data_IF_794465708820
#
_entry.id   IF_794465708820
#
_cell.length_a   1.000
_cell.length_b   1.000
_cell.length_c   1.000
_cell.angle_alpha   90.00
_cell.angle_beta   90.00
_cell.angle_gamma   90.00
#
_symmetry.space_group_name_H-M   'P 1'
#
loop_
_entity.id
_entity.type
_entity.pdbx_description
1 polymer ?
#
# COMPACT_ATOMS: atom_id res chain seq x y z
N UNK A 1 17.65 15.06 -63.48
CA UNK A 1 18.70 15.35 -62.14
C UNK A 1 17.93 16.07 -60.77
N UNK A 2 17.06 16.74 -61.04
CA UNK A 2 16.33 17.14 -60.04
C UNK A 2 16.01 15.81 -58.99
N UNK A 3 15.44 14.73 -59.79
CA UNK A 3 15.51 13.58 -59.02
C UNK A 3 16.39 12.59 -58.17
N UNK A 4 17.84 13.16 -58.55
CA UNK A 4 18.74 12.55 -57.74
C UNK A 4 18.70 13.32 -56.32
N UNK A 5 18.99 14.45 -56.39
CA UNK A 5 18.74 15.29 -55.28
C UNK A 5 18.07 15.05 -54.41
N UNK A 6 16.07 14.77 -55.22
CA UNK A 6 15.27 14.78 -54.43
C UNK A 6 15.20 12.95 -53.48
N UNK A 7 16.21 12.33 -54.48
CA UNK A 7 15.93 11.39 -53.93
C UNK A 7 17.16 10.50 -52.44
N UNK A 8 18.23 11.49 -52.55
CA UNK A 8 19.46 11.56 -51.70
C UNK A 8 18.84 11.81 -50.28
N UNK A 9 17.94 13.37 -50.46
CA UNK A 9 17.20 14.04 -49.45
C UNK A 9 16.26 13.25 -48.44
N UNK A 10 15.42 12.63 -49.47
CA UNK A 10 14.35 11.55 -48.87
C UNK A 10 15.36 10.05 -48.16
N UNK A 11 16.00 10.29 -48.84
CA UNK A 11 16.88 8.31 -47.88
C UNK A 11 17.34 9.08 -46.83
N UNK A 12 18.01 10.17 -46.04
CA UNK A 12 18.61 10.62 -45.26
C UNK A 12 17.36 11.05 -44.48
N UNK A 13 16.60 11.77 -44.74
CA UNK A 13 15.45 12.11 -44.25
C UNK A 13 14.92 10.84 -43.18
N UNK A 14 14.59 10.31 -43.84
CA UNK A 14 14.05 8.88 -43.69
C UNK A 14 14.82 8.15 -42.69
N UNK A 15 15.80 8.40 -43.27
CA UNK A 15 16.99 7.42 -41.91
C UNK A 15 17.21 8.18 -40.52
N UNK A 16 17.40 9.29 -40.95
CA UNK A 16 17.57 10.27 -39.61
C UNK A 16 15.98 10.18 -38.41
N UNK A 17 14.95 10.70 -39.53
CA UNK A 17 13.62 10.21 -38.29
C UNK A 17 13.78 8.78 -38.19
N UNK A 18 14.04 8.09 -38.71
CA UNK A 18 13.78 6.68 -38.32
C UNK A 18 14.66 6.24 -36.83
N UNK A 19 16.14 7.09 -37.24
CA UNK A 19 16.63 6.86 -35.96
C UNK A 19 16.11 7.75 -34.66
N UNK A 20 15.88 8.91 -35.09
CA UNK A 20 15.53 9.74 -33.88
C UNK A 20 13.99 8.79 -32.96
N UNK A 21 13.14 8.79 -33.88
CA UNK A 21 12.06 7.83 -33.50
C UNK A 21 11.78 6.39 -32.44
N UNK A 22 13.16 5.65 -33.42
CA UNK A 22 13.69 4.28 -32.27
C UNK A 22 14.16 5.04 -30.75
N UNK A 23 15.40 6.19 -31.23
CA UNK A 23 15.46 6.29 -29.73
C UNK A 23 14.86 7.03 -28.87
N UNK A 24 13.94 7.93 -29.18
CA UNK A 24 12.96 8.56 -28.58
C UNK A 24 12.03 7.46 -27.81
N UNK A 25 11.39 6.62 -28.71
CA UNK A 25 10.64 5.64 -28.18
C UNK A 25 11.41 4.73 -27.39
N UNK A 26 12.31 4.28 -27.58
CA UNK A 26 13.19 3.81 -26.40
C UNK A 26 13.49 4.55 -25.02
N UNK A 27 13.69 5.28 -25.24
CA UNK A 27 14.10 6.80 -23.74
C UNK A 27 12.41 6.65 -23.07
N UNK A 28 11.49 6.98 -23.79
CA UNK A 28 10.80 7.61 -22.99
C UNK A 28 9.75 5.79 -22.68
N UNK A 29 10.03 4.73 -23.28
CA UNK A 29 9.61 3.57 -22.94
C UNK A 29 10.23 2.99 -21.85
N UNK A 30 11.83 3.26 -21.69
CA UNK A 30 12.33 3.32 -20.55
C UNK A 30 12.26 3.74 -19.21
N UNK A 31 12.33 5.06 -19.66
CA UNK A 31 11.89 5.76 -18.08
C UNK A 31 10.33 5.86 -17.91
N UNK A 32 9.16 5.35 -18.71
CA UNK A 32 8.00 4.86 -17.97
C UNK A 32 8.13 3.75 -17.34
N UNK A 33 8.92 2.74 -17.74
CA UNK A 33 8.97 1.03 -16.94
C UNK A 33 9.86 1.15 -16.17
N UNK A 34 10.93 1.84 -16.21
CA UNK A 34 11.75 2.17 -14.85
C UNK A 34 10.90 2.31 -13.95
N UNK A 35 10.54 3.65 -13.88
CA UNK A 35 10.19 4.35 -12.80
C UNK A 35 8.81 3.53 -12.36
N UNK A 36 7.70 2.91 -13.14
CA UNK A 36 6.45 1.93 -12.31
C UNK A 36 6.80 0.91 -12.34
N UNK A 37 8.01 0.20 -12.40
CA UNK A 37 8.69 -0.67 -11.79
C UNK A 37 9.75 -0.53 -9.90
N UNK A 38 10.03 0.86 -10.36
CA UNK A 38 10.51 1.58 -9.09
C UNK A 38 9.68 1.84 -7.82
N UNK A 39 8.13 2.77 -8.58
CA UNK A 39 7.20 2.94 -7.58
C UNK A 39 6.72 1.63 -7.01
N UNK A 40 6.44 0.37 -7.24
CA UNK A 40 6.18 -0.59 -7.00
C UNK A 40 6.63 -1.08 -6.16
N UNK A 41 8.23 -1.52 -6.33
CA UNK A 41 9.36 -1.78 -5.34
C UNK A 41 9.15 -0.87 -3.58
N UNK A 42 8.90 0.43 -4.36
CA UNK A 42 9.33 1.23 -3.16
C UNK A 42 7.68 1.35 -2.59
N UNK A 43 6.43 1.34 -3.10
CA UNK A 43 5.39 1.22 -2.46
C UNK A 43 4.95 -0.05 -1.46
N UNK A 44 5.42 -1.04 -2.78
CA UNK A 44 5.14 -2.52 -1.45
C UNK A 44 5.86 -2.64 -0.24
N UNK A 45 7.67 -2.40 -0.55
CA UNK A 45 8.26 -2.16 0.91
C UNK A 45 7.56 -1.30 2.06
N UNK A 46 7.04 -0.39 1.52
CA UNK A 46 6.22 0.83 2.26
C UNK A 46 4.66 0.20 2.89
N UNK A 47 4.08 -0.35 2.70
CA UNK A 47 3.33 -1.68 2.60
C UNK A 47 3.37 -2.54 3.64
N UNK A 48 4.85 -3.35 3.34
CA UNK A 48 5.16 -4.46 4.56
C UNK A 48 6.11 -3.72 5.78
N UNK A 49 6.19 -2.25 5.29
CA UNK A 49 6.90 -1.92 7.07
C UNK A 49 6.18 -1.57 7.53
N UNK A 50 4.61 -0.66 7.14
CA UNK A 50 3.52 -0.48 7.83
C UNK A 50 2.94 -1.25 8.36
N UNK A 51 2.49 -2.89 7.87
CA UNK A 51 2.31 -3.99 8.30
C UNK A 51 3.08 -4.66 9.88
N UNK A 52 4.27 -4.55 9.53
CA UNK A 52 5.28 -4.70 10.68
C UNK A 52 5.42 -3.91 11.74
N UNK A 53 4.86 -2.68 11.59
CA UNK A 53 4.67 -1.38 12.60
C UNK A 53 3.64 -1.72 13.34
N UNK A 54 2.29 -2.10 12.80
CA UNK A 54 0.87 -2.67 13.12
C UNK A 54 1.49 -3.54 14.14
N UNK A 55 2.20 -5.13 13.57
CA UNK A 55 2.72 -6.45 14.20
C UNK A 55 2.91 -6.31 15.62
N UNK A 56 3.92 -5.13 14.93
CA UNK A 56 4.87 -4.26 16.72
C UNK A 56 3.66 -4.35 17.16
N UNK A 57 3.45 -3.01 17.28
CA UNK A 57 2.40 -2.55 18.18
C UNK A 57 1.24 -3.56 19.26
N UNK A 58 0.93 -4.26 17.91
CA UNK A 58 -0.01 -5.87 18.52
C UNK A 58 0.46 -6.35 19.66
N UNK A 59 1.98 -6.77 19.39
CA UNK A 59 2.82 -7.93 20.32
C UNK A 59 2.74 -7.38 21.12
N UNK A 60 3.47 -5.81 21.28
CA UNK A 60 3.80 -5.15 22.57
C UNK A 60 2.37 -5.32 23.51
N UNK A 61 1.21 -5.06 23.49
CA UNK A 61 0.07 -5.15 23.99
C UNK A 61 -0.40 -6.50 24.37
N UNK A 62 0.10 -7.34 23.44
CA UNK A 62 0.39 -9.10 23.37
C UNK A 62 0.94 -9.65 24.77
N UNK A 63 2.20 -8.77 24.74
CA UNK A 63 3.56 -9.22 25.15
C UNK A 63 2.85 -8.55 27.21
N UNK A 64 2.15 -7.62 27.09
CA UNK A 64 1.87 -6.69 28.48
C UNK A 64 0.51 -6.99 29.15
N UNK A 65 -0.42 -7.83 27.89
CA UNK A 65 -1.68 -9.19 28.66
C UNK A 65 -1.06 -10.27 29.03
N UNK A 66 -0.32 -10.71 28.35
CA UNK A 66 0.58 -12.05 28.84
C UNK A 66 1.73 -11.98 30.28
N UNK A 67 2.14 -11.28 29.77
CA UNK A 67 3.39 -10.69 31.31
C UNK A 67 1.94 -10.90 32.53
N UNK A 68 0.92 -9.21 32.44
CA UNK A 68 0.12 -9.28 33.17
C UNK A 68 -0.90 -11.05 33.92
N UNK A 69 -1.38 -11.86 32.97
CA UNK A 69 -1.54 -13.09 33.13
C UNK A 69 -0.75 -13.95 34.05
N UNK A 70 0.34 -14.11 33.84
CA UNK A 70 1.30 -14.70 35.00
C UNK A 70 1.89 -14.14 36.28
N UNK A 71 1.50 -13.19 36.52
CA UNK A 71 1.07 -12.16 37.90
C UNK A 71 0.70 -12.63 38.98
N UNK A 72 0.77 -13.66 39.77
CA UNK A 72 0.14 -14.65 40.97
C UNK A 72 -1.02 -14.20 41.28
N UNK A 73 -1.29 -12.83 41.82
CA UNK A 73 -2.22 -11.91 42.90
C UNK A 73 -3.36 -12.03 41.84
N UNK A 74 -3.65 -12.52 40.98
CA UNK A 74 -4.90 -12.52 39.91
C UNK A 74 -5.39 -14.10 39.81
N UNK A 75 -4.31 -14.57 40.40
CA UNK A 75 -4.81 -16.20 40.67
C UNK A 75 -5.28 -16.41 42.32
N UNK A 76 -4.75 -15.83 42.88
CA UNK A 76 -4.76 -16.06 44.38
C UNK A 76 -6.29 -15.39 45.09
N UNK A 77 -7.17 -16.55 45.38
CA UNK A 77 -8.63 -16.12 45.83
C UNK A 77 -8.51 -15.49 47.18
N UNK A 78 -7.09 -15.68 47.57
CA UNK A 78 -7.08 -14.17 49.12
C UNK A 78 -7.06 -12.60 48.56
N UNK A 79 -6.55 -12.64 47.78
CA UNK A 79 -6.51 -11.44 47.01
C UNK A 79 -8.05 -10.86 46.40
N UNK A 80 -8.34 -9.36 47.10
CA UNK A 80 -9.53 -9.08 46.94
C UNK A 80 -9.62 -8.32 45.53
N UNK A 81 -11.51 -8.95 44.81
CA UNK A 81 -11.64 -8.29 43.62
C UNK A 81 -11.22 -6.65 43.37
N UNK A 82 -10.99 -5.87 44.60
CA UNK A 82 -10.78 -4.20 44.47
C UNK A 82 -9.22 -4.46 44.19
N UNK A 83 -8.45 -5.49 45.09
CA UNK A 83 -6.75 -5.39 44.57
C UNK A 83 -6.24 -5.79 43.26
N UNK A 84 -7.00 -6.85 43.16
CA UNK A 84 -6.75 -7.07 41.36
C UNK A 84 -7.30 -6.11 40.35
N UNK A 85 -8.83 -5.14 40.34
CA UNK A 85 -8.96 -4.23 39.66
C UNK A 85 -7.79 -3.42 39.98
N UNK A 86 -7.22 -2.65 41.08
CA UNK A 86 -6.02 -1.79 40.98
C UNK A 86 -4.96 -2.30 40.45
N UNK A 87 -5.07 -3.20 40.50
CA UNK A 87 -3.62 -4.37 39.85
C UNK A 87 -3.71 -4.07 38.06
N UNK A 88 -4.71 -4.36 37.58
CA UNK A 88 -5.20 -4.20 36.45
C UNK A 88 -5.11 -2.95 36.07
N UNK A 89 -5.57 -1.95 36.89
CA UNK A 89 -6.01 -0.64 36.00
C UNK A 89 -4.55 -0.04 35.81
N UNK A 90 -3.63 -0.15 36.60
CA UNK A 90 -2.53 0.82 37.04
C UNK A 90 -1.30 0.01 35.62
N UNK A 91 -1.50 -1.17 35.50
CA UNK A 91 -1.13 -2.07 34.42
C UNK A 91 -1.54 -1.48 32.64
N UNK A 92 -2.98 -1.03 32.73
CA UNK A 92 -3.68 -0.96 31.83
C UNK A 92 -2.79 0.87 31.45
N UNK A 93 -2.84 1.84 32.66
CA UNK A 93 -2.33 2.72 32.49
C UNK A 93 -0.62 2.88 32.14
N UNK A 94 0.18 1.74 32.97
CA UNK A 94 1.61 1.94 32.56
C UNK A 94 2.15 1.85 30.77
N UNK A 95 0.99 0.29 29.78
CA UNK A 95 1.27 0.21 28.46
C UNK A 95 0.18 0.95 27.89
N UNK A 96 -0.21 1.92 28.22
CA UNK A 96 -1.21 3.46 27.64
C UNK A 96 -2.22 2.53 27.29
N UNK A 97 -3.24 1.87 27.80
CA UNK A 97 -4.22 1.11 26.82
C UNK A 97 -5.43 1.98 28.17
N UNK A 98 -6.75 1.58 27.44
CA UNK A 98 -8.41 2.66 27.93
C UNK A 98 -8.42 1.99 29.26
N UNK A 99 -8.33 0.64 28.95
CA UNK A 99 -9.11 0.03 30.48
C UNK A 99 -8.55 -1.61 30.28
N UNK A 100 -8.62 -2.42 31.35
CA UNK A 100 -8.72 -3.46 31.31
C UNK A 100 -9.18 -4.09 32.09
N UNK A 101 -9.97 -5.70 32.37
CA UNK A 101 -10.63 -6.41 32.53
C UNK A 101 -10.49 -7.72 33.27
N UNK A 102 -10.89 -8.46 34.22
CA UNK A 102 -10.55 -9.59 34.64
C UNK A 102 -11.82 -10.71 34.74
N UNK A 103 -12.00 -11.85 33.60
CA UNK A 103 -12.87 -12.57 33.75
C UNK A 103 -12.58 -13.82 34.44
N UNK A 104 -13.80 -14.61 34.91
CA UNK A 104 -13.44 -16.23 35.73
C UNK A 104 -13.59 -17.32 34.46
N UNK A 105 -13.25 -18.10 35.23
CA UNK A 105 -13.32 -19.09 34.20
C UNK A 105 -14.62 -19.55 33.52
N UNK A 106 -15.41 -18.81 34.03
CA UNK A 106 -16.94 -19.02 33.30
C UNK A 106 -16.75 -18.22 32.05
N UNK A 107 -16.14 -16.85 31.88
CA UNK A 107 -16.19 -15.65 31.03
C UNK A 107 -16.96 -14.29 32.15
N UNK A 108 -17.27 -15.31 33.06
CA UNK A 108 -17.94 -13.44 33.85
C UNK A 108 -16.50 -12.86 34.18
N UNK A 109 -16.94 -11.44 34.39
CA UNK A 109 -16.20 -9.91 34.39
C UNK A 109 -16.63 -10.05 36.27
N UNK A 110 -15.30 -10.00 37.17
CA UNK A 110 -14.93 -9.83 38.24
C UNK A 110 -15.66 -8.34 38.52
N UNK A 111 -14.90 -6.98 37.72
CA UNK A 111 -15.36 -5.73 37.73
C UNK A 111 -16.75 -5.39 37.41
N UNK A 112 -17.10 -5.26 35.90
CA UNK A 112 -18.40 -5.08 35.97
C UNK A 112 -19.72 -6.09 36.07
N UNK A 113 -19.53 -7.36 36.09
CA UNK A 113 -20.38 -8.20 36.17
C UNK A 113 -21.05 -8.92 35.09
N UNK A 114 -20.48 -8.26 33.98
CA UNK A 114 -20.77 -8.56 32.60
C UNK A 114 -20.58 -10.00 32.43
N UNK A 115 -21.09 -10.93 31.05
CA UNK A 115 -20.65 -12.05 30.84
C UNK A 115 -20.29 -12.00 29.06
N UNK A 116 -18.82 -12.24 29.20
CA UNK A 116 -18.34 -12.96 28.09
C UNK A 116 -17.79 -13.88 27.49
N UNK A 117 -18.77 -15.00 28.00
CA UNK A 117 -18.26 -16.46 27.50
C UNK A 117 -18.40 -16.23 26.21
N UNK A 118 -19.39 -15.70 25.09
CA UNK A 118 -19.34 -15.64 23.65
C UNK A 118 -18.67 -14.93 23.10
N UNK A 119 -17.15 -14.28 23.86
CA UNK A 119 -16.36 -13.58 22.99
C UNK A 119 -15.65 -14.50 22.42
N UNK A 120 -14.85 -14.10 21.31
CA UNK A 120 -14.00 -15.32 20.72
C UNK A 120 -12.39 -15.01 21.65
N UNK A 121 -12.06 -13.68 21.80
CA UNK A 121 -10.85 -13.71 22.54
C UNK A 121 -11.03 -14.13 24.06
N UNK A 122 -11.95 -14.59 24.97
CA UNK A 122 -12.45 -15.17 26.07
C UNK A 122 -12.26 -16.25 25.57
N UNK A 123 -13.29 -17.09 24.38
CA UNK A 123 -13.12 -18.52 24.12
C UNK A 123 -11.53 -19.18 23.80
N UNK A 124 -10.36 -18.12 23.25
CA UNK A 124 -9.42 -18.60 22.58
C UNK A 124 -8.73 -18.27 23.93
N UNK A 125 -8.26 -17.31 24.76
CA UNK A 125 -7.25 -16.95 26.12
C UNK A 125 -7.72 -18.43 27.36
N UNK A 126 -9.34 -18.62 27.39
CA UNK A 126 -9.40 -19.39 28.04
C UNK A 126 -8.69 -20.84 27.83
N UNK A 127 -8.36 -21.37 26.43
CA UNK A 127 -7.26 -22.40 26.62
C UNK A 127 -5.84 -22.44 26.19
N UNK A 128 -5.50 -20.92 26.98
CA UNK A 128 -4.40 -21.00 27.13
C UNK A 128 -3.33 -20.10 25.95
N UNK A 129 -4.41 -19.50 25.05
CA UNK A 129 -4.08 -18.62 23.64
C UNK A 129 -3.82 -17.06 24.34
N UNK A 130 -2.85 -16.22 23.46
CA UNK A 130 -2.77 -14.78 23.26
C UNK A 130 -3.60 -14.67 22.56
N UNK A 131 -4.41 -13.55 22.59
CA UNK A 131 -5.81 -13.68 21.17
C UNK A 131 -5.88 -11.82 21.58
N UNK A 132 -5.45 -11.71 19.95
CA UNK A 132 -6.29 -9.91 19.72
C UNK A 132 -7.82 -10.35 18.02
N UNK A 133 -8.90 -9.47 18.88
CA UNK A 133 -9.81 -9.85 18.78
C UNK A 133 -9.51 -8.84 17.10
N UNK A 134 -10.18 -9.06 16.26
CA UNK A 134 -11.05 -7.92 15.00
C UNK A 134 -11.44 -6.66 15.52
N UNK A 135 -11.88 -5.72 15.31
CA UNK A 135 -12.36 -4.71 15.93
C UNK A 135 -14.02 -4.63 15.98
N UNK A 136 -14.17 -5.15 17.46
CA UNK A 136 -15.89 -5.53 17.71
C UNK A 136 -16.77 -4.44 18.56
N UNK A 137 -17.90 -4.57 18.89
CA UNK A 137 -18.53 -3.46 19.50
C UNK A 137 -18.43 -4.19 21.00
N UNK A 138 -17.58 -3.31 21.59
CA UNK A 138 -17.54 -3.14 23.24
C UNK A 138 -18.78 -3.35 23.83
N UNK A 139 -19.29 -4.36 25.27
CA UNK A 139 -19.99 -4.97 25.66
C UNK A 139 -20.33 -3.52 26.70
N UNK A 140 -18.83 -2.84 27.35
CA UNK A 140 -19.03 -2.12 28.38
C UNK A 140 -19.11 -0.89 27.86
N UNK A 141 -18.61 -0.10 26.29
CA UNK A 141 -19.29 1.44 26.16
C UNK A 141 -20.16 1.02 24.51
N UNK A 142 -20.48 0.10 24.23
CA UNK A 142 -20.78 -0.08 22.65
C UNK A 142 -20.19 0.60 21.55
N UNK A 143 -18.82 1.01 21.57
CA UNK A 143 -18.30 1.49 21.03
C UNK A 143 -17.10 0.65 20.24
N UNK A 144 -17.04 0.17 18.96
CA UNK A 144 -15.83 -0.22 18.52
C UNK A 144 -14.44 -0.60 18.56
N UNK A 145 -13.97 -1.84 19.39
CA UNK A 145 -12.83 -1.41 19.83
C UNK A 145 -11.96 -3.22 19.60
N UNK A 146 -10.96 -3.07 19.89
CA UNK A 146 -10.22 -4.20 19.65
C UNK A 146 -10.14 -4.57 21.10
N UNK A 147 -10.13 -6.28 21.23
CA UNK A 147 -9.38 -6.37 22.76
C UNK A 147 -8.26 -7.31 22.56
N UNK A 148 -7.11 -7.07 23.51
CA UNK A 148 -6.13 -8.46 23.64
C UNK A 148 -5.93 -8.95 24.55
N UNK A 149 -6.68 -10.24 25.02
CA UNK A 149 -6.61 -11.19 26.20
C UNK A 149 -5.54 -12.18 25.95
N UNK A 150 -5.18 -12.35 27.79
CA UNK A 150 -4.56 -13.42 27.61
C UNK A 150 -5.21 -14.14 28.85
N UNK A 151 -4.45 -15.56 28.77
CA UNK A 151 -4.77 -16.48 29.63
C UNK A 151 -4.64 -15.77 30.97
N UNK A 152 -5.09 -16.12 32.48
CA UNK A 152 -4.79 -16.14 34.09
C UNK A 152 -3.73 -17.28 34.70
N UNK A 153 -2.47 -17.50 34.47
CA UNK A 153 -2.20 -18.89 35.26
C UNK A 153 -2.21 -18.97 36.15
N UNK A 154 -2.39 -20.09 36.76
CA UNK A 154 -2.43 -20.32 38.38
C UNK A 154 -1.18 -20.25 39.07
N UNK A 155 -0.88 -19.67 39.85
CA UNK A 155 0.34 -19.19 40.70
C UNK A 155 1.00 -18.48 39.84
N UNK A 156 0.40 -18.06 38.31
CA UNK A 156 1.48 -16.85 37.56
C UNK A 156 2.88 -17.83 36.67
N UNK A 157 2.20 -19.78 37.08
CA UNK A 157 3.44 -20.06 36.08
C UNK A 157 2.65 -20.61 35.16
N UNK A 158 3.51 -19.93 33.67
CA UNK A 158 2.86 -20.50 31.80
C UNK A 158 2.57 -22.02 32.23
N UNK A 159 1.78 -22.23 31.10
CA UNK A 159 1.22 -23.69 30.77
C UNK A 159 0.80 -24.30 32.11
N UNK A 160 0.78 -24.09 33.08
CA UNK A 160 -0.10 -24.28 34.08
C UNK A 160 -2.11 -24.17 34.14
N UNK A 161 -2.80 -24.46 35.45
CA UNK A 161 -4.21 -24.63 34.57
C UNK A 161 -4.26 -22.93 34.96
N UNK A 162 -5.48 -22.53 33.51
CA UNK A 162 -6.33 -21.30 33.57
C UNK A 162 -6.94 -21.17 34.30
N UNK A 163 -6.99 -20.10 35.18
CA UNK A 163 -8.05 -19.77 36.24
C UNK A 163 -9.13 -18.60 35.65
N UNK A 164 -8.85 -17.71 34.91
CA UNK A 164 -9.27 -16.79 34.24
C UNK A 164 -8.85 -15.94 32.76
N UNK A 165 -9.35 -15.13 32.48
CA UNK A 165 -8.99 -14.33 31.44
C UNK A 165 -8.77 -12.73 31.83
N UNK A 166 -7.56 -12.40 31.48
CA UNK A 166 -6.98 -10.74 31.54
C UNK A 166 -7.49 -10.47 29.92
N UNK A 167 -8.16 -9.10 29.89
CA UNK A 167 -7.89 -8.85 28.39
C UNK A 167 -7.51 -7.25 28.88
N UNK A 168 -7.39 -6.37 27.70
CA UNK A 168 -6.87 -4.98 27.95
C UNK A 168 -7.92 -4.57 26.62
N UNK A 169 -8.24 -3.02 26.55
CA UNK A 169 -8.44 -2.62 25.09
C UNK A 169 -7.80 -1.46 24.93
N UNK A 170 -6.30 -1.72 23.92
CA UNK A 170 -5.72 -0.49 23.45
C UNK A 170 -6.39 0.96 22.93
N UNK A 171 -5.65 2.13 22.64
CA UNK A 171 -6.63 3.15 22.28
C UNK A 171 -7.39 2.84 20.97
N UNK A 172 -8.61 3.25 21.09
CA UNK A 172 -9.56 3.55 19.81
C UNK A 172 -8.98 3.39 18.49
N UNK A 173 -8.18 4.86 18.55
CA UNK A 173 -7.51 5.62 17.59
C UNK A 173 -6.38 4.68 16.72
N UNK A 174 -5.71 3.82 17.97
CA UNK A 174 -4.03 3.69 17.33
C UNK A 174 -4.00 2.98 15.98
N UNK A 175 -4.62 2.51 15.57
CA UNK A 175 -4.84 1.85 14.11
C UNK A 175 -4.99 2.84 13.27
N UNK A 176 -5.73 3.70 13.11
CA UNK A 176 -6.22 4.98 12.50
C UNK A 176 -4.69 5.76 12.58
N UNK A 177 -4.60 5.77 13.47
CA UNK A 177 -2.89 7.48 14.22
C UNK A 177 -2.13 6.37 13.19
N UNK A 178 -1.69 4.99 12.81
CA UNK A 178 -0.90 4.70 12.21
C UNK A 178 -1.03 5.16 10.73
N UNK A 179 -2.47 4.62 10.36
CA UNK A 179 -2.62 4.77 9.15
C UNK A 179 -2.38 6.33 8.57
N UNK A 180 -2.84 7.23 9.20
CA UNK A 180 -3.06 8.89 9.29
C UNK A 180 -1.31 8.78 9.50
N UNK A 181 -0.41 8.28 9.49
CA UNK A 181 0.77 8.55 9.75
C UNK A 181 1.71 8.39 8.60
N UNK A 182 0.88 7.53 7.33
CA UNK A 182 1.41 7.02 6.10
C UNK A 182 1.27 7.65 5.39
N UNK A 183 2.47 8.90 4.72
CA UNK A 183 2.34 9.52 3.71
C UNK A 183 3.28 9.27 2.25
N UNK A 184 2.55 9.09 1.28
CA UNK A 184 3.54 9.04 0.09
C UNK A 184 3.23 10.32 -0.84
N UNK A 185 2.37 11.24 -0.80
CA UNK A 185 1.99 11.69 -1.61
C UNK A 185 1.17 13.10 -1.02
N UNK A 186 0.76 14.04 -1.44
CA UNK A 186 -0.44 14.99 -1.26
C UNK A 186 -1.77 14.18 -0.95
N UNK A 187 -2.08 13.37 -1.86
CA UNK A 187 -3.45 12.76 -1.61
C UNK A 187 -3.15 10.74 -1.46
N UNK A 188 -2.45 10.78 -0.48
CA UNK A 188 -2.28 9.67 -0.06
C UNK A 188 -2.86 9.04 1.28
N UNK A 189 -3.16 7.77 1.36
CA UNK A 189 -3.98 7.27 1.88
C UNK A 189 -3.36 5.55 2.75
N UNK A 190 -3.97 4.65 4.06
CA UNK A 190 -4.52 3.67 4.30
C UNK A 190 -4.89 3.24 4.46
N UNK A 191 -5.35 2.00 4.66
CA UNK A 191 -6.68 1.20 5.34
C UNK A 191 -5.83 -0.62 5.29
N UNK A 192 -6.86 -0.90 6.72
CA UNK A 192 -6.75 -2.10 6.85
C UNK A 192 -7.92 -3.10 6.62
N UNK A 193 -8.19 -4.10 6.40
CA UNK A 193 -8.72 -5.01 6.31
C UNK A 193 -8.71 -6.43 6.69
N UNK A 194 -9.84 -6.86 7.81
CA UNK A 194 -9.98 -8.03 8.01
C UNK A 194 -9.61 -8.80 7.16
N UNK A 195 -9.97 -10.51 7.98
CA UNK A 195 -10.14 -12.06 6.73
C UNK A 195 -11.39 -11.61 6.03
N UNK A 196 -12.11 -11.30 6.34
CA UNK A 196 -13.30 -11.13 5.40
C UNK A 196 -13.50 -10.14 3.93
N UNK A 197 -12.59 -9.27 4.50
CA UNK A 197 -12.72 -8.07 3.18
C UNK A 197 -13.13 -7.20 3.91
N UNK A 198 -13.14 -6.62 5.82
CA UNK A 198 -14.18 -5.75 6.13
C UNK A 198 -12.83 -4.81 6.59
N UNK A 199 -13.45 -3.31 6.42
CA UNK A 199 -12.28 -2.55 6.81
C UNK A 199 -12.41 -1.53 7.98
N UNK A 200 -10.81 -2.49 8.84
CA UNK A 200 -11.14 -2.43 10.06
C UNK A 200 -10.06 -1.01 10.86
N UNK A 201 -9.93 -0.53 10.01
CA UNK A 201 -8.49 0.66 10.35
C UNK A 201 -8.54 1.67 9.21
N UNK A 202 -9.11 2.95 9.11
CA UNK A 202 -8.80 4.00 7.59
C UNK A 202 -8.94 5.10 8.21
N UNK A 203 -8.38 6.41 7.40
CA UNK A 203 -8.81 7.78 8.06
C UNK A 203 -10.14 8.21 7.96
N UNK A 204 -10.92 7.55 7.08
CA UNK A 204 -12.09 7.74 7.20
C UNK A 204 -12.83 6.91 8.05
N UNK A 205 -13.62 7.88 9.30
CA UNK A 205 -14.07 6.60 10.56
C UNK A 205 -15.60 6.00 10.06
N UNK A 206 -15.86 6.28 9.38
CA UNK A 206 -17.61 6.07 8.81
C UNK A 206 -17.14 4.42 7.84
N UNK A 207 -16.01 4.02 7.33
CA UNK A 207 -16.16 3.09 7.07
C UNK A 207 -15.81 1.84 7.72
N UNK A 208 -15.39 1.74 8.71
CA UNK A 208 -14.59 1.15 9.54
C UNK A 208 -16.29 0.55 10.00
N UNK A 209 -15.67 -1.02 9.73
CA UNK A 209 -16.67 -2.20 10.52
C UNK A 209 -17.87 -2.18 9.66
N UNK A 210 -17.71 -1.84 8.57
CA UNK A 210 -18.99 -1.15 7.63
C UNK A 210 -18.90 -1.23 5.91
N UNK A 211 -17.86 -1.12 6.05
CA UNK A 211 -17.03 -1.40 4.30
C UNK A 211 -17.08 -2.78 3.81
N UNK A 212 -17.02 -3.37 3.15
CA UNK A 212 -16.39 -4.28 2.68
C UNK A 212 -16.72 -4.09 0.92
N UNK A 213 -15.20 -3.80 0.43
CA UNK A 213 -15.96 -3.42 -1.49
C UNK A 213 -16.08 -4.83 -1.97
N UNK A 214 -15.46 -5.95 -1.63
CA UNK A 214 -15.81 -6.91 -2.20
C UNK A 214 -17.57 -7.57 -2.33
N UNK A 215 -18.22 -7.22 -1.35
CA UNK A 215 -19.55 -7.11 -1.51
C UNK A 215 -20.30 -6.19 -2.06
N UNK A 216 -19.55 -4.83 -1.92
CA UNK A 216 -20.63 -3.83 -2.65
C UNK A 216 -20.28 -3.77 -4.19
N UNK A 217 -18.60 -4.55 -4.53
CA UNK A 217 -18.92 -4.93 -6.61
C UNK A 217 -19.77 -5.71 -6.94
N UNK A 218 -20.73 -6.68 -6.22
CA UNK A 218 -21.60 -7.09 -6.30
C UNK A 218 -22.94 -6.23 -7.33
N UNK A 219 -22.79 -5.21 -6.74
CA UNK A 219 -23.71 -4.39 -7.30
C UNK A 219 -23.21 -3.10 -7.56
N UNK A 220 -22.31 -3.04 -7.57
CA UNK A 220 -21.74 -2.08 -8.51
C UNK A 220 -20.11 -2.41 -9.21
N UNK A 221 -20.34 -2.40 -10.53
CA UNK A 221 -19.09 -2.82 -11.24
C UNK A 221 -17.86 -1.81 -11.64
N UNK A 222 -18.04 -0.65 -11.17
CA UNK A 222 -17.10 0.03 -10.94
C UNK A 222 -15.47 0.17 -10.43
N UNK A 223 -16.07 -0.78 -9.11
CA UNK A 223 -15.57 -1.01 -7.74
C UNK A 223 -14.73 -2.69 -7.72
N UNK A 224 -15.11 -3.72 -9.24
CA UNK A 224 -14.37 -4.53 -9.87
C UNK A 224 -12.73 -4.76 -9.60
N UNK A 225 -12.19 -3.76 -9.92
CA UNK A 225 -10.80 -3.86 -10.13
C UNK A 225 -10.27 -3.78 -8.46
N UNK A 226 -10.84 -2.55 -7.12
CA UNK A 226 -10.67 -2.93 -6.32
C UNK A 226 -10.40 -4.07 -5.35
N UNK A 227 -12.30 -4.82 -5.57
CA UNK A 227 -12.63 -6.12 -5.17
C UNK A 227 -11.36 -6.75 -5.53
N UNK A 228 -11.08 -7.10 -6.56
CA UNK A 228 -10.20 -8.19 -6.82
C UNK A 228 -8.70 -7.70 -6.16
N UNK A 229 -8.75 -6.46 -5.95
CA UNK A 229 -7.24 -6.37 -4.83
C UNK A 229 -7.62 -6.68 -3.59
N UNK A 230 -8.47 -6.49 -3.36
CA UNK A 230 -9.24 -7.08 -1.59
C UNK A 230 -8.68 -8.33 -1.59
N UNK A 231 -9.51 -9.22 -2.49
CA UNK A 231 -9.59 -10.62 -2.52
C UNK A 231 -8.11 -11.16 -2.52
N UNK A 232 -7.14 -10.50 -2.69
CA UNK A 232 -5.66 -10.53 -3.07
C UNK A 232 -4.94 -10.60 -1.15
N UNK A 233 -5.27 -9.07 -0.71
CA UNK A 233 -4.76 -8.75 0.56
C UNK A 233 -5.88 -9.67 1.46
N UNK A 234 -6.54 -10.53 1.43
CA UNK A 234 -7.16 -11.24 2.39
C UNK A 234 -6.78 -12.77 2.23
N UNK A 235 -5.99 -12.91 1.03
CA UNK A 235 -5.35 -14.06 0.66
C UNK A 235 -3.98 -14.26 1.27
N UNK A 236 -3.81 -13.05 2.47
CA UNK A 236 -2.15 -13.02 2.71
C UNK A 236 -0.91 -12.85 1.77
N UNK A 237 -1.95 -12.41 0.48
CA UNK A 237 -0.66 -11.80 -0.69
C UNK A 237 -0.44 -10.39 -0.51
N UNK A 238 1.48 -10.09 -0.53
CA UNK A 238 2.01 -8.84 -0.89
C UNK A 238 1.95 -8.64 -2.39
N UNK A 239 1.29 -7.03 -2.60
CA UNK A 239 1.12 -6.98 -4.09
C UNK A 239 1.18 -5.36 -4.20
N UNK A 240 0.89 -5.24 -5.75
CA UNK A 240 0.81 -3.94 -6.06
C UNK A 240 -0.38 -4.08 -7.22
N UNK A 241 -1.48 -2.75 -7.28
CA UNK A 241 -2.17 -2.86 -8.49
C UNK A 241 -2.67 -1.05 -8.38
N UNK A 242 -3.87 -1.16 -9.90
CA UNK A 242 -3.72 0.38 -9.91
C UNK A 242 -5.62 0.06 -9.86
N UNK A 243 -6.60 1.04 -9.41
CA UNK A 243 -7.61 0.98 -9.56
C UNK A 243 -8.03 2.90 -9.79
N UNK A 244 -9.47 2.84 -10.44
CA UNK A 244 -9.84 4.30 -10.53
C UNK A 244 -11.50 4.07 -9.93
N UNK A 245 -11.49 5.21 -8.73
CA UNK A 245 -12.94 5.41 -8.49
C UNK A 245 -13.38 6.93 -8.54
N UNK A 246 -14.49 7.34 -9.30
CA UNK A 246 -14.82 8.65 -9.46
C UNK A 246 -14.08 9.51 -10.46
N UNK A 247 -13.28 8.50 -10.94
CA UNK A 247 -12.53 9.10 -12.22
C UNK A 247 -10.93 9.52 -11.75
N UNK A 248 -10.95 9.28 -10.38
CA UNK A 248 -9.60 9.09 -9.90
C UNK A 248 -8.45 7.97 -10.23
N UNK A 249 -7.56 7.76 -11.38
CA UNK A 249 -7.08 6.44 -10.86
C UNK A 249 -5.40 6.80 -9.65
N UNK A 250 -5.42 5.36 -9.15
CA UNK A 250 -4.63 5.37 -7.67
C UNK A 250 -3.68 4.36 -7.73
N UNK A 251 -1.97 4.27 -7.10
CA UNK A 251 -2.09 2.85 -7.15
C UNK A 251 -2.33 2.80 -6.04
N UNK A 252 -1.95 1.59 -5.43
CA UNK A 252 -1.81 0.44 -4.35
C UNK A 252 -1.55 -0.35 -4.20
N UNK A 253 -0.50 -0.52 -3.27
CA UNK A 253 0.29 -1.53 -2.68
C UNK A 253 -0.35 -1.86 -1.39
N UNK A 254 -0.11 -3.93 -1.00
CA UNK A 254 -0.88 -4.05 0.19
C UNK A 254 0.58 -5.41 0.63
N UNK A 255 0.12 -5.51 2.08
CA UNK A 255 0.89 -6.60 2.30
C UNK A 255 -0.06 -7.20 3.67
N UNK A 256 0.67 -8.41 4.49
CA UNK A 256 -0.63 -9.03 5.09
C UNK A 256 0.27 -8.38 5.99
N UNK A 257 -0.35 -8.17 7.59
CA UNK A 257 0.01 -7.86 8.86
C UNK A 257 0.33 -9.43 9.84
N UNK A 258 1.50 -9.78 9.67
CA UNK A 258 2.13 -10.76 10.50
C UNK A 258 1.44 -10.70 12.04
N UNK A 259 1.35 -12.02 12.30
CA UNK A 259 0.56 -12.18 13.88
C UNK A 259 -0.93 -11.61 14.28
N UNK A 260 -1.57 -11.36 13.04
CA UNK A 260 -3.13 -11.45 13.20
C UNK A 260 -3.78 -12.39 12.62
N UNK A 261 -4.97 -12.22 12.55
CA UNK A 261 -6.00 -13.62 12.16
C UNK A 261 -5.96 -13.21 10.77
N UNK A 262 -5.20 -12.99 9.59
CA UNK A 262 -5.20 -12.71 8.17
C UNK A 262 -5.54 -11.23 7.79
N UNK A 263 -5.08 -10.51 8.90
CA UNK A 263 -5.42 -8.48 8.39
C UNK A 263 -4.19 -8.47 7.13
N UNK A 264 -4.47 -7.20 6.81
CA UNK A 264 -3.55 -7.02 5.37
C UNK A 264 -3.87 -5.58 5.65
N UNK A 265 -3.09 -4.52 5.37
CA UNK A 265 -2.78 -3.13 5.12
C UNK A 265 -2.48 -2.68 3.79
N UNK A 266 -3.25 -1.91 3.30
CA UNK A 266 -2.74 -1.23 2.06
C UNK A 266 -2.61 0.52 1.78
N UNK A 267 -1.69 0.67 1.24
CA UNK A 267 -1.01 2.08 0.79
C UNK A 267 -1.78 2.48 -0.39
N UNK A 268 -2.30 3.98 -0.23
CA UNK A 268 -2.34 4.43 -1.77
C UNK A 268 -2.07 5.53 -2.55
N UNK A 269 -2.25 5.82 -3.22
CA UNK A 269 -1.85 6.98 -3.64
C UNK A 269 -2.33 7.64 -5.04
N UNK A 270 -2.69 8.58 -5.48
CA UNK A 270 -2.89 9.57 -6.30
C UNK A 270 -1.87 8.96 -7.64
N UNK A 271 -2.44 8.37 -9.13
CA UNK A 271 -1.11 7.94 -9.81
C UNK A 271 -0.92 9.64 -10.38
N UNK A 272 -1.66 10.20 -10.34
CA UNK A 272 -0.65 11.77 -10.63
C UNK A 272 0.43 12.43 -10.00
N UNK A 273 0.10 12.09 -9.13
CA UNK A 273 1.28 12.71 -7.85
C UNK A 273 2.68 12.24 -8.09
N UNK A 274 2.31 10.85 -7.58
CA UNK A 274 3.41 9.72 -8.47
C UNK A 274 3.94 9.92 -9.74
N UNK A 275 3.80 9.99 -10.29
CA UNK A 275 4.13 9.42 -11.93
C UNK A 275 3.99 11.38 -12.45
N UNK A 276 3.97 12.49 -11.68
CA UNK A 276 4.08 13.69 -12.24
C UNK A 276 5.12 13.84 -13.17
N UNK A 277 6.50 13.55 -12.35
CA UNK A 277 7.75 14.31 -12.47
C UNK A 277 8.23 13.38 -13.64
N UNK A 278 7.53 11.53 -13.97
CA UNK A 278 8.39 11.12 -14.75
C UNK A 278 6.93 11.53 -16.11
N UNK A 279 5.86 12.45 -16.33
CA UNK A 279 5.04 12.64 -17.19
C UNK A 279 5.84 13.71 -17.94
N UNK A 280 6.41 14.98 -17.09
CA UNK A 280 7.18 16.04 -16.90
C UNK A 280 8.63 15.54 -18.11
N UNK A 281 9.18 14.64 -17.91
CA UNK A 281 10.49 14.03 -18.37
C UNK A 281 10.12 13.47 -19.71
N UNK A 282 8.91 12.68 -20.02
CA UNK A 282 8.62 12.59 -20.91
C UNK A 282 8.25 13.54 -22.26
N UNK A 283 7.59 14.39 -21.46
CA UNK A 283 7.75 15.78 -22.32
C UNK A 283 8.63 16.70 -22.96
N UNK A 284 9.80 16.70 -22.18
CA UNK A 284 11.06 17.34 -22.16
C UNK A 284 11.48 16.43 -23.29
N UNK A 285 11.33 14.79 -23.06
CA UNK A 285 12.18 13.92 -23.95
C UNK A 285 11.56 14.19 -25.58
N UNK A 286 10.51 14.31 -25.75
CA UNK A 286 9.31 14.46 -26.93
C UNK A 286 9.78 16.01 -27.42
N UNK A 287 9.50 16.94 -27.00
CA UNK A 287 10.10 18.50 -26.97
C UNK A 287 10.99 18.57 -27.65
N UNK A 288 12.32 17.92 -27.12
CA UNK A 288 13.68 17.65 -27.25
C UNK A 288 14.12 16.80 -29.04
N UNK A 289 12.75 15.50 -29.20
CA UNK A 289 12.80 14.70 -30.13
C UNK A 289 12.52 15.72 -31.56
N UNK A 290 11.56 16.20 -31.13
CA UNK A 290 11.07 17.09 -32.30
C UNK A 290 11.95 18.44 -32.75
N UNK A 291 12.73 18.89 -31.96
CA UNK A 291 13.81 20.20 -32.45
C UNK A 291 15.22 19.05 -33.31
N UNK A 292 15.40 18.05 -32.55
CA UNK A 292 16.71 17.20 -33.16
C UNK A 292 15.62 16.80 -34.76
N UNK A 293 14.19 16.39 -34.63
CA UNK A 293 14.24 16.04 -36.21
C UNK A 293 13.69 17.47 -37.26
N UNK A 294 13.96 18.47 -36.42
CA UNK A 294 13.55 19.97 -37.35
C UNK A 294 15.32 20.24 -37.76
N UNK A 295 16.18 19.99 -36.50
CA UNK A 295 17.40 20.92 -37.11
C UNK A 295 18.21 19.83 -37.96
N UNK A 296 17.74 17.92 -37.58
CA UNK A 296 18.72 17.31 -38.80
C UNK A 296 17.94 17.11 -39.92
N UNK A 297 16.61 17.95 -40.31
CA UNK A 297 15.79 18.26 -41.51
C UNK A 297 16.20 18.75 -41.79
N UNK A 298 16.96 20.00 -41.65
CA UNK A 298 17.25 21.27 -42.68
C UNK A 298 18.95 21.14 -42.97
N UNK A 299 19.85 20.21 -41.72
CA UNK A 299 21.09 19.74 -42.47
C UNK A 299 20.99 18.89 -43.11
N UNK A 300 19.95 17.98 -43.55
CA UNK A 300 19.78 16.98 -44.64
C UNK A 300 19.59 18.00 -45.71
N UNK A 301 18.67 18.79 -45.43
CA UNK A 301 18.26 19.65 -46.98
C UNK A 301 19.88 20.42 -47.41
N UNK A 302 20.44 21.25 -46.14
CA UNK A 302 21.64 21.88 -46.58
C UNK A 302 22.85 20.90 -47.57
N UNK A 303 23.20 19.72 -46.56
CA UNK A 303 24.12 18.55 -47.13
C UNK A 303 23.30 18.46 -48.50
N UNK A 304 22.36 18.10 -48.61
CA UNK A 304 22.07 18.16 -49.87
C UNK A 304 22.28 18.28 -51.17
N UNK A 305 22.16 19.78 -51.23
CA UNK A 305 22.50 20.92 -51.84
C UNK A 305 23.62 21.12 -51.96
N UNK A 306 24.71 20.45 -50.90
CA UNK A 306 26.02 21.21 -50.81
C UNK A 306 26.94 19.87 -51.90
N UNK A 307 25.96 18.54 -52.20
CA UNK A 307 26.62 17.73 -52.82
C UNK A 307 26.03 17.64 -54.05
N UNK A 308 24.88 17.77 -54.23
CA UNK A 308 24.09 17.71 -55.95
C UNK A 308 24.31 18.72 -56.41
N UNK A 309 24.77 20.07 -56.41
CA UNK A 309 25.07 21.11 -57.34
C UNK A 309 26.37 21.07 -57.25
N UNK A 310 27.61 20.80 -56.95
CA UNK A 310 29.12 20.28 -57.70
C UNK A 310 28.84 19.31 -58.86
N UNK A 311 28.01 18.53 -58.34
CA UNK A 311 27.91 17.05 -59.12
C UNK A 311 26.54 17.79 -60.39
N UNK A 312 25.76 18.07 -60.42
CA UNK A 312 25.13 19.05 -61.62
C UNK A 312 26.09 19.84 -62.67
N UNK A 313 26.86 20.86 -62.29
CA UNK A 313 27.68 21.42 -62.34
C UNK A 313 28.93 20.98 -63.45
N UNK A 314 29.35 19.71 -63.26
CA UNK A 314 29.81 18.70 -63.78
C UNK A 314 29.37 17.84 -64.61
N UNK A 315 28.12 17.30 -64.66
CA UNK A 315 27.15 17.03 -65.81
C UNK A 315 27.19 17.63 -66.38
N UNK A 316 26.95 19.08 -66.40
CA UNK A 316 26.32 19.89 -67.44
C UNK A 316 27.02 20.26 -68.40
N UNK A 317 28.44 20.37 -67.14
CA UNK A 317 30.20 20.45 -68.55
C UNK A 317 30.01 19.66 -69.36
N UNK A 318 30.40 18.58 -69.03
CA UNK A 318 30.26 17.12 -69.89
C UNK A 318 29.36 17.07 -70.91
N UNK A 319 28.44 17.28 -70.90
CA UNK A 319 27.20 17.09 -71.85
C UNK A 319 27.35 18.41 -72.43
N UNK A 320 28.12 19.18 -72.51
CA UNK A 320 28.58 20.37 -73.37
C UNK A 320 29.99 20.25 -74.32
N UNK A 321 30.89 19.58 -73.57
CA UNK A 321 31.70 18.91 -74.02
C UNK A 321 31.06 17.47 -75.48
N UNK A 322 30.12 16.39 -74.34
CA UNK A 322 29.66 15.65 -75.42
C UNK A 322 28.90 16.54 -76.79
N UNK A 323 28.54 17.69 -77.03
CA UNK A 323 27.90 18.50 -77.87
C UNK A 323 28.83 19.21 -78.93
N UNK A 324 30.07 19.29 -78.66
CA UNK A 324 31.05 19.63 -79.19
C UNK A 324 31.22 21.51 -78.57
N UNK A 325 30.34 21.99 -77.59
CA UNK A 325 30.77 23.37 -77.31
C UNK A 325 31.07 23.51 -76.26
N UNK A 326 32.02 23.79 -76.70
CA UNK A 326 33.80 24.28 -75.97
C UNK A 326 33.47 25.81 -75.12
#
# INVERSE_FOLDING_TARGET
MKSIQKKITACFLILVTVAALLCGGVGIFSVYTSNQSRLEEELKSLASLAADRVSYELTSYQGAAASLGMVPQLSDDTVTTAQKQELVNRWAESYNMERGNLLDKNGKSLFDGNDYSDREYFQSAIEGNIFISTPTISKTTGELSIMVAAPVWKGGVPNSEVTGVVYFVPPEEFLCDIMSSIHTSEHSGAYMLDKNGTTIADVVMDTIGTENIEEEAQSDSSLSALASIHEKMHEGKTGFGTYTIDGISKYVAYAPVPGTDDWSIAVTSHTSDLMGATYRSIIIISVLEVVVLVVSSLLSIWLAKGIASPIRACTKRLSLLEKGDL
#
